data_IF_787585368269
#
_entry.id   IF_787585368269
#
_cell.length_a   1.000
_cell.length_b   1.000
_cell.length_c   1.000
_cell.angle_alpha   90.00
_cell.angle_beta   90.00
_cell.angle_gamma   90.00
#
_symmetry.space_group_name_H-M   'P 1'
#
loop_
_entity.id
_entity.type
_entity.pdbx_description
1 polymer ?
#
# COMPACT_ATOMS: atom_id res chain seq x y z
N UNK A 1 -6.59 -9.65 -2.34
CA UNK A 1 -5.37 -9.20 -3.31
C UNK A 1 -4.46 -8.31 -2.76
N UNK A 2 -3.12 -8.49 -2.41
CA UNK A 2 -2.24 -7.72 -2.03
C UNK A 2 -1.24 -6.66 -2.14
N UNK A 3 -0.83 -5.89 -1.80
CA UNK A 3 -0.08 -5.03 -2.83
C UNK A 3 1.06 -6.07 -2.53
N UNK A 4 2.21 -5.69 -3.94
CA UNK A 4 3.72 -6.21 -4.22
C UNK A 4 4.17 -5.09 -4.51
N UNK A 5 5.65 -5.13 -4.63
CA UNK A 5 7.06 -4.81 -4.75
C UNK A 5 6.86 -3.64 -6.34
N UNK A 6 6.65 -4.98 -7.08
CA UNK A 6 6.64 -4.64 -8.35
C UNK A 6 5.33 -3.82 -8.95
N UNK A 7 4.34 -3.60 -8.31
CA UNK A 7 2.97 -2.42 -8.37
C UNK A 7 3.62 -1.25 -7.97
N UNK A 8 3.41 -0.25 -9.30
CA UNK A 8 3.50 1.36 -9.09
C UNK A 8 2.79 1.51 -8.12
N UNK A 9 2.91 2.78 -7.35
CA UNK A 9 2.08 3.36 -6.45
C UNK A 9 0.70 4.40 -6.70
N UNK A 10 0.94 5.02 -7.73
CA UNK A 10 -0.10 5.00 -8.75
C UNK A 10 -1.00 4.35 -9.10
N UNK A 11 -0.64 3.10 -9.55
CA UNK A 11 -1.76 2.10 -9.84
C UNK A 11 -2.17 0.96 -8.58
N UNK A 12 -1.38 0.98 -7.31
CA UNK A 12 -1.89 0.80 -6.31
C UNK A 12 -3.08 1.91 -5.75
N UNK A 13 -3.12 3.19 -5.74
CA UNK A 13 -3.97 4.02 -5.15
C UNK A 13 -5.42 4.36 -5.87
N UNK A 14 -4.70 3.73 -7.52
CA UNK A 14 -6.12 3.73 -7.97
C UNK A 14 -7.02 2.68 -7.89
N UNK A 15 -6.50 1.22 -7.47
CA UNK A 15 -6.98 0.11 -7.14
C UNK A 15 -7.53 0.53 -5.37
N UNK A 16 -6.79 0.89 -4.69
CA UNK A 16 -6.66 1.31 -3.46
C UNK A 16 -6.96 2.30 -2.73
N UNK A 17 -7.90 3.36 -3.27
CA UNK A 17 -7.38 4.75 -2.94
C UNK A 17 -7.15 4.87 -1.17
N UNK A 18 -7.45 4.39 -0.37
CA UNK A 18 -6.97 4.96 1.08
C UNK A 18 -5.60 3.98 1.13
N UNK A 19 -4.97 3.73 0.38
CA UNK A 19 -3.48 3.67 0.55
C UNK A 19 -2.79 5.52 0.27
N UNK A 20 -3.12 5.92 -0.53
CA UNK A 20 -2.82 7.24 -0.40
C UNK A 20 -2.39 8.02 0.85
N UNK A 21 -2.42 7.62 1.95
CA UNK A 21 -2.26 8.06 3.18
C UNK A 21 -0.75 7.86 3.46
N UNK A 22 -0.77 6.16 3.41
CA UNK A 22 0.81 5.76 3.54
C UNK A 22 1.70 6.02 2.55
N UNK A 23 1.36 6.35 1.58
CA UNK A 23 2.12 6.99 0.44
C UNK A 23 2.70 8.52 0.97
N UNK A 24 1.95 9.02 1.28
CA UNK A 24 2.21 10.25 1.89
C UNK A 24 2.90 10.58 3.00
N UNK A 25 2.73 9.58 4.20
CA UNK A 25 3.20 9.35 5.49
C UNK A 25 4.33 8.99 5.14
N UNK A 26 4.92 8.32 4.09
CA UNK A 26 6.23 7.76 4.04
C UNK A 26 6.94 8.82 2.83
N UNK A 27 6.22 9.79 2.65
CA UNK A 27 6.84 10.69 1.11
C UNK A 27 7.35 10.02 0.35
N UNK A 28 6.06 9.17 -0.13
CA UNK A 28 6.48 8.46 -1.48
C UNK A 28 5.73 8.80 -2.57
N UNK A 29 6.51 9.16 -3.43
CA UNK A 29 6.12 9.69 -4.76
C UNK A 29 5.06 8.94 -5.81
N UNK A 30 3.49 9.41 -5.94
CA UNK A 30 3.02 8.57 -6.73
C UNK A 30 3.21 8.63 -8.24
N UNK A 31 4.45 7.58 -8.75
CA UNK A 31 5.08 6.82 -10.29
C UNK A 31 4.26 6.41 -10.81
N UNK A 32 4.74 5.90 -11.80
CA UNK A 32 4.36 4.87 -12.89
C UNK A 32 5.64 3.89 -12.20
N UNK A 33 6.67 4.30 -12.11
CA UNK A 33 7.54 3.36 -11.83
C UNK A 33 7.33 2.14 -10.44
N UNK A 34 7.93 0.82 -11.02
CA UNK A 34 7.39 0.30 -9.05
C UNK A 34 8.26 0.52 -8.18
N UNK A 35 7.50 0.12 -6.71
CA UNK A 35 8.18 0.65 -5.15
C UNK A 35 9.32 0.06 -5.29
N UNK A 36 9.77 -1.01 -6.24
CA UNK A 36 11.36 -1.76 -5.63
C UNK A 36 12.69 -0.84 -6.72
N UNK A 37 11.95 -0.33 -7.39
CA UNK A 37 12.70 0.53 -8.42
C UNK A 37 13.43 1.66 -7.98
N UNK A 38 12.76 2.38 -7.20
CA UNK A 38 13.09 3.66 -6.09
C UNK A 38 13.28 3.83 -4.72
N UNK A 39 12.85 2.63 -3.89
CA UNK A 39 12.82 2.54 -2.69
C UNK A 39 13.72 1.25 -2.24
N UNK A 40 14.77 1.48 -1.18
CA UNK A 40 15.56 0.12 -0.86
C UNK A 40 14.96 -0.83 -0.27
N UNK A 41 15.21 -2.07 -0.31
CA UNK A 41 14.45 -3.38 0.35
C UNK A 41 14.23 -2.98 1.50
N UNK A 42 14.69 -2.18 2.58
CA UNK A 42 14.24 -2.16 3.85
C UNK A 42 12.95 -1.79 4.34
N UNK A 43 13.12 -0.82 3.75
CA UNK A 43 12.00 0.50 4.06
C UNK A 43 10.59 -0.39 2.99
N UNK A 44 10.83 -0.74 2.13
CA UNK A 44 9.86 -1.41 0.71
C UNK A 44 9.30 -2.31 1.96
N UNK A 45 9.77 -3.06 2.59
CA UNK A 45 9.37 -4.50 3.31
C UNK A 45 8.23 -3.32 4.41
N UNK A 46 8.49 -2.49 5.04
CA UNK A 46 7.90 -1.58 5.70
C UNK A 46 6.38 -1.40 5.06
N UNK A 47 6.93 -0.56 4.19
CA UNK A 47 6.06 0.03 3.21
C UNK A 47 4.51 -0.98 2.69
N UNK A 48 5.23 -2.41 2.02
CA UNK A 48 4.34 -3.17 1.93
C UNK A 48 3.81 -3.73 3.06
N UNK A 49 4.40 -4.10 3.87
CA UNK A 49 3.06 -4.37 5.38
C UNK A 49 2.07 -3.60 5.93
N UNK A 50 2.45 -2.22 5.83
CA UNK A 50 1.42 -1.38 6.32
C UNK A 50 0.24 -1.21 5.11
N UNK A 51 0.72 -0.75 3.98
CA UNK A 51 -0.27 -1.37 2.73
C UNK A 51 -1.15 -2.40 2.76
N UNK A 52 -0.76 -3.61 2.90
CA UNK A 52 -1.35 -4.81 3.16
C UNK A 52 -1.92 -5.06 4.21
N UNK A 53 -1.66 -4.20 5.51
CA UNK A 53 -2.68 -4.06 6.50
C UNK A 53 -3.65 -2.92 6.47
N UNK A 54 -3.83 -2.07 6.06
CA UNK A 54 -4.49 -1.24 5.61
C UNK A 54 -5.80 -2.09 4.27
N UNK A 55 -5.31 -2.06 3.32
CA UNK A 55 -5.97 -3.14 2.54
C UNK A 55 -6.87 -4.24 2.84
N UNK A 56 -5.76 -5.06 3.91
CA UNK A 56 -6.99 -6.08 4.65
C UNK A 56 -7.70 -5.48 5.75
N UNK A 57 -7.47 -4.76 6.35
CA UNK A 57 -8.10 -3.84 7.33
C UNK A 57 -9.80 -3.43 6.74
N UNK A 58 -9.79 -3.05 5.80
CA UNK A 58 -10.63 -2.47 4.94
C UNK A 58 -12.01 -3.99 4.66
N UNK A 59 -10.92 -5.45 4.63
CA UNK A 59 -12.11 -6.29 4.42
C UNK A 59 -12.37 -6.83 6.10
N UNK A 60 -12.06 -6.46 6.84
CA UNK A 60 -12.60 -6.29 8.67
C UNK A 60 -13.45 -4.89 9.21
N UNK A 61 -14.02 -5.01 8.36
CA UNK A 61 -15.76 -4.32 9.25
C UNK A 61 -16.47 -5.27 8.43
N UNK A 62 -16.29 -6.22 9.76
CA UNK A 62 -17.52 -7.43 9.76
C UNK A 62 -17.42 -7.48 11.54
N UNK A 63 -17.82 -6.38 12.02
CA UNK A 63 -18.66 -6.38 12.89
C UNK A 63 -19.83 -6.53 12.92
N UNK A 64 -20.57 -8.19 13.10
CA UNK A 64 -21.25 -8.70 13.15
C UNK A 64 -20.83 -9.03 14.68
N UNK A 65 -21.28 -9.18 15.66
CA UNK A 65 -22.74 -9.47 16.22
C UNK A 65 -22.92 -10.56 16.83
N UNK A 66 -22.77 -11.22 18.04
CA UNK A 66 -22.88 -12.66 18.40
C UNK A 66 -22.57 -12.43 20.16
#
# INVERSE_FOLDING_TARGET
>A
MVIQSNMSPKAIVDVWGNTLTIFEKHLVPLTEQTLESFIETDPLATLLIELNEIVGSSAKTCIEGG
#
